data_IF_592924951799
#
_entry.id   IF_592924951799
#
_cell.length_a   1.000
_cell.length_b   1.000
_cell.length_c   1.000
_cell.angle_alpha   90.00
_cell.angle_beta   90.00
_cell.angle_gamma   90.00
#
_symmetry.space_group_name_H-M   'P 1'
#
loop_
_entity.id
_entity.type
_entity.pdbx_description
1 polymer ?
#
# COMPACT_ATOMS: atom_id res chain seq x y z
N UNK A 1 -12.24 -11.43 -63.43
CA UNK A 1 -11.29 -11.68 -62.45
C UNK A 1 -11.34 -10.51 -61.41
N UNK A 2 -11.86 -10.51 -60.45
CA UNK A 2 -11.71 -9.24 -59.17
C UNK A 2 -10.56 -9.91 -58.36
N UNK A 3 -9.62 -8.65 -58.53
CA UNK A 3 -8.59 -8.78 -57.75
C UNK A 3 -9.01 -7.55 -56.17
N UNK A 4 -8.94 -8.98 -55.33
CA UNK A 4 -8.98 -8.20 -53.48
C UNK A 4 -7.74 -7.53 -53.38
N UNK A 5 -7.75 -6.14 -53.52
CA UNK A 5 -6.46 -5.60 -52.77
C UNK A 5 -6.74 -5.36 -50.93
N UNK A 6 -5.96 -6.46 -50.41
CA UNK A 6 -5.50 -6.50 -48.87
C UNK A 6 -5.30 -5.05 -48.51
N UNK A 7 -6.18 -4.55 -47.71
CA UNK A 7 -5.64 -3.04 -47.07
C UNK A 7 -4.77 -3.04 -45.89
N UNK A 8 -3.51 -3.05 -46.17
CA UNK A 8 -2.49 -2.99 -44.87
C UNK A 8 -3.39 -2.73 -43.78
N UNK A 9 -3.33 -3.47 -42.78
CA UNK A 9 -3.62 -2.64 -41.21
C UNK A 9 -2.32 -2.43 -40.48
N UNK A 10 -2.75 -0.43 -40.69
CA UNK A 10 -1.72 0.19 -39.91
C UNK A 10 -1.79 -0.50 -38.12
N UNK A 11 -0.14 -0.75 -38.01
CA UNK A 11 -0.38 -1.59 -36.69
C UNK A 11 -0.01 0.48 -35.46
N UNK A 12 -1.51 1.00 -34.82
CA UNK A 12 -1.18 1.43 -34.39
C UNK A 12 -0.90 0.78 -33.09
N UNK A 13 0.82 1.22 -32.77
CA UNK A 13 1.93 0.54 -31.65
C UNK A 13 0.90 1.92 -30.20
N UNK A 14 0.23 1.42 -29.79
CA UNK A 14 -0.80 1.89 -28.00
C UNK A 14 0.47 1.36 -27.24
N UNK A 15 1.21 2.89 -26.69
CA UNK A 15 2.35 2.95 -26.15
C UNK A 15 2.13 2.39 -24.56
N UNK A 16 1.58 0.75 -24.43
CA UNK A 16 0.96 0.57 -23.11
C UNK A 16 2.37 1.23 -21.82
N UNK A 17 2.16 1.86 -21.08
CA UNK A 17 3.06 2.35 -20.10
C UNK A 17 3.49 1.15 -19.32
N UNK A 18 5.43 1.13 -19.24
CA UNK A 18 5.49 -0.79 -18.97
C UNK A 18 4.60 -0.74 -17.44
N UNK A 19 4.00 -1.60 -17.51
CA UNK A 19 3.55 -2.12 -16.54
C UNK A 19 4.66 -2.76 -15.46
N UNK A 20 4.83 -1.58 -14.61
CA UNK A 20 5.87 -2.90 -13.74
C UNK A 20 5.67 -3.90 -12.99
N UNK A 21 6.07 -5.54 -13.28
CA UNK A 21 5.59 -6.80 -12.54
C UNK A 21 5.74 -6.62 -11.17
N UNK A 22 5.22 -6.56 -10.26
CA UNK A 22 5.56 -6.38 -9.07
C UNK A 22 4.53 -8.22 -8.83
N UNK A 23 5.39 -9.06 -7.76
CA UNK A 23 5.49 -10.34 -7.56
C UNK A 23 4.87 -10.31 -6.11
N UNK A 24 3.76 -10.83 -6.24
CA UNK A 24 3.03 -10.72 -4.13
C UNK A 24 3.23 -12.13 -3.86
N UNK A 25 3.90 -11.81 -3.19
CA UNK A 25 4.26 -12.89 -2.15
C UNK A 25 4.18 -12.85 -0.39
N UNK A 26 3.69 -14.00 0.62
CA UNK A 26 3.78 -14.20 1.66
C UNK A 26 5.31 -13.42 2.12
N UNK A 27 5.25 -12.90 3.58
CA UNK A 27 6.44 -12.30 4.19
C UNK A 27 6.43 -13.86 4.67
N UNK A 28 8.54 -14.04 4.51
CA UNK A 28 9.20 -14.48 5.13
C UNK A 28 9.69 -15.10 6.48
N UNK A 29 8.76 -14.04 7.01
CA UNK A 29 8.81 -14.08 8.42
C UNK A 29 9.83 -13.43 9.27
N UNK A 30 10.33 -13.06 10.23
CA UNK A 30 11.41 -12.10 10.96
C UNK A 30 12.58 -11.63 10.28
N UNK A 31 13.35 -12.72 9.63
CA UNK A 31 14.30 -12.48 8.87
C UNK A 31 14.46 -11.70 7.59
N UNK A 32 13.06 -11.59 7.44
CA UNK A 32 12.85 -10.18 6.47
C UNK A 32 12.01 -8.74 7.19
N UNK A 33 12.11 -9.05 8.40
CA UNK A 33 11.33 -7.82 8.66
C UNK A 33 12.11 -6.47 8.69
N UNK A 34 13.80 -6.52 9.05
CA UNK A 34 14.31 -5.32 8.58
C UNK A 34 14.70 -4.56 7.43
N UNK A 35 14.13 -5.59 6.53
CA UNK A 35 13.94 -4.83 5.13
C UNK A 35 12.77 -4.38 4.94
N UNK A 36 11.51 -4.76 5.80
CA UNK A 36 10.03 -3.78 5.75
C UNK A 36 9.89 -3.08 6.48
N UNK A 37 10.98 -2.66 7.78
CA UNK A 37 11.24 -1.42 8.41
C UNK A 37 11.77 -0.72 8.02
N UNK A 38 12.72 -0.68 6.88
CA UNK A 38 13.67 0.43 6.12
C UNK A 38 12.54 0.94 4.78
N UNK A 39 11.98 0.06 4.15
CA UNK A 39 10.35 0.42 3.76
C UNK A 39 9.84 1.20 3.80
N UNK A 40 9.17 0.95 5.35
CA UNK A 40 8.23 1.72 6.35
C UNK A 40 9.08 3.30 6.56
N UNK A 41 9.78 3.30 6.93
CA UNK A 41 10.98 4.22 7.21
C UNK A 41 10.78 5.63 5.94
N UNK A 42 11.56 4.62 4.66
CA UNK A 42 11.51 5.50 3.63
C UNK A 42 9.75 5.93 3.46
N UNK A 43 8.87 5.27 3.27
CA UNK A 43 7.24 6.09 3.03
C UNK A 43 6.80 6.98 3.73
N UNK A 44 7.65 6.67 5.46
CA UNK A 44 7.28 7.40 6.35
C UNK A 44 7.79 8.77 6.34
N UNK A 45 9.04 9.32 5.99
CA UNK A 45 9.90 10.06 5.97
C UNK A 45 9.34 10.71 4.56
N UNK A 46 8.86 10.14 3.69
CA UNK A 46 8.43 11.26 2.61
C UNK A 46 7.05 11.31 2.88
N UNK A 47 5.80 11.16 3.75
CA UNK A 47 4.52 11.51 3.95
C UNK A 47 3.92 11.88 5.08
N UNK A 48 4.79 11.93 6.18
CA UNK A 48 4.25 11.74 7.21
C UNK A 48 4.64 12.79 7.76
N UNK A 49 4.93 14.12 7.07
CA UNK A 49 5.50 15.19 8.03
C UNK A 49 5.07 16.20 9.24
N UNK A 50 3.81 15.44 9.80
CA UNK A 50 3.38 15.72 11.02
C UNK A 50 4.32 15.31 12.53
N UNK A 51 5.18 13.83 11.62
CA UNK A 51 5.94 13.43 12.69
C UNK A 51 7.10 13.89 13.02
N UNK A 52 7.45 13.90 14.36
CA UNK A 52 8.84 14.19 14.55
C UNK A 52 9.90 13.19 14.40
N UNK A 53 10.86 13.19 14.19
CA UNK A 53 11.99 12.16 14.41
C UNK A 53 11.86 11.22 15.05
N UNK A 54 11.54 12.26 16.75
CA UNK A 54 11.38 11.27 18.02
C UNK A 54 9.88 10.02 17.82
N UNK A 55 9.06 10.32 17.36
CA UNK A 55 7.71 9.52 16.62
C UNK A 55 8.27 8.66 16.20
N UNK A 56 8.61 9.17 14.69
CA UNK A 56 9.27 7.73 13.75
C UNK A 56 10.36 6.70 14.48
N UNK A 57 11.28 7.18 15.25
CA UNK A 57 11.35 6.41 16.38
C UNK A 57 10.97 5.60 17.31
N UNK A 58 9.94 5.86 17.52
CA UNK A 58 9.22 5.13 18.74
C UNK A 58 8.43 4.33 17.88
N UNK A 59 7.91 4.51 16.33
CA UNK A 59 6.74 3.82 15.77
C UNK A 59 7.77 2.40 15.04
N UNK A 60 8.65 2.94 14.72
CA UNK A 60 10.00 2.01 13.59
C UNK A 60 9.99 0.91 15.06
N UNK A 61 10.71 1.01 16.39
CA UNK A 61 10.99 0.08 17.15
C UNK A 61 9.63 -0.87 17.13
N UNK A 62 8.28 -0.03 17.69
CA UNK A 62 6.83 -0.78 17.74
C UNK A 62 6.75 -1.88 16.74
N UNK A 63 6.72 -1.45 14.94
CA UNK A 63 6.44 -1.89 14.43
C UNK A 63 7.57 -3.19 14.15
N UNK A 64 9.09 -3.04 14.54
CA UNK A 64 9.54 -4.28 14.57
C UNK A 64 9.48 -5.17 15.56
N UNK A 65 9.28 -4.38 16.85
CA UNK A 65 8.99 -5.87 18.16
C UNK A 65 7.66 -6.35 18.39
N UNK A 66 6.48 -5.13 17.51
CA UNK A 66 5.18 -5.84 17.85
C UNK A 66 4.34 -6.19 16.40
N UNK A 67 4.15 -4.61 16.20
CA UNK A 67 2.71 -4.59 14.66
C UNK A 67 3.22 -5.99 13.86
N UNK A 68 4.33 -6.27 13.06
CA UNK A 68 4.42 -7.06 11.90
C UNK A 68 3.86 -8.35 12.57
N UNK A 69 4.27 -8.70 13.77
CA UNK A 69 3.66 -10.33 14.26
C UNK A 69 1.79 -10.28 14.45
N UNK A 70 1.35 -8.77 14.74
CA UNK A 70 -0.05 -8.91 14.62
C UNK A 70 -0.94 -9.12 13.44
N UNK A 71 -0.01 -8.78 12.61
CA UNK A 71 -0.66 -8.73 10.78
C UNK A 71 -0.49 -9.79 9.64
N UNK A 72 -0.97 -10.34 9.11
CA UNK A 72 -0.69 -10.88 8.02
C UNK A 72 0.01 -10.37 6.95
N UNK A 73 1.23 -10.32 6.62
CA UNK A 73 1.76 -9.47 5.63
C UNK A 73 2.25 -9.76 4.72
N UNK A 74 1.31 -9.05 3.24
CA UNK A 74 2.09 -9.43 1.78
C UNK A 74 2.81 -8.70 1.25
N UNK A 75 4.09 -8.99 0.55
CA UNK A 75 5.42 -8.53 0.36
C UNK A 75 5.69 -7.96 -1.35
N UNK A 76 5.23 -7.13 -1.69
CA UNK A 76 5.55 -6.96 -3.19
C UNK A 76 7.23 -6.78 -3.40
N UNK A 77 7.66 -7.60 -4.37
CA UNK A 77 8.92 -7.54 -4.95
C UNK A 77 8.65 -7.01 -6.65
N UNK A 78 9.99 -5.98 -6.73
CA UNK A 78 10.36 -5.53 -8.17
C UNK A 78 11.67 -6.34 -8.16
N UNK A 79 11.81 -7.29 -9.46
CA UNK A 79 13.39 -7.62 -9.67
C UNK A 79 13.61 -8.64 -8.61
N UNK A 80 12.69 -9.54 -7.87
CA UNK A 80 13.34 -9.78 -6.55
C UNK A 80 13.64 -9.31 -5.24
N UNK A 81 13.42 -8.28 -5.27
CA UNK A 81 14.06 -6.91 -4.22
C UNK A 81 12.21 -6.33 -3.71
N UNK A 82 12.14 -6.57 -1.87
CA UNK A 82 11.32 -5.99 -1.50
C UNK A 82 11.30 -4.57 -1.96
N UNK A 83 10.14 -3.92 -2.54
CA UNK A 83 9.65 -2.51 -2.54
C UNK A 83 8.34 -2.04 -1.69
N UNK A 84 7.75 -2.81 -1.25
CA UNK A 84 6.29 -2.53 -0.83
C UNK A 84 6.10 -4.01 0.14
N UNK A 85 4.99 -3.13 1.47
CA UNK A 85 4.10 -4.78 1.60
C UNK A 85 2.75 -3.80 2.41
N UNK A 86 1.83 -4.74 3.04
CA UNK A 86 0.59 -4.52 3.21
C UNK A 86 0.50 -5.30 4.07
N UNK A 87 -0.19 -4.97 5.25
CA UNK A 87 -0.41 -5.83 6.68
C UNK A 87 -2.13 -6.16 7.21
N UNK A 88 -2.52 -6.87 7.23
CA UNK A 88 -4.01 -7.30 7.49
C UNK A 88 -4.38 -7.91 8.85
N UNK A 89 -5.51 -7.16 9.90
CA UNK A 89 -5.46 -8.19 10.63
C UNK A 89 -6.89 -7.92 11.03
N UNK A 90 -7.82 -9.09 11.03
CA UNK A 90 -9.22 -9.17 10.96
C UNK A 90 -10.22 -8.42 10.04
N UNK A 91 -9.63 -8.30 8.96
CA UNK A 91 -10.03 -7.77 7.75
C UNK A 91 -10.13 -6.22 7.71
N UNK A 92 -9.03 -5.51 8.50
CA UNK A 92 -8.94 -4.48 8.33
C UNK A 92 -7.17 -4.45 8.07
N UNK A 93 -6.90 -3.28 7.04
CA UNK A 93 -5.85 -3.17 6.11
C UNK A 93 -5.24 -2.04 7.24
N UNK A 94 -4.38 -2.88 8.23
CA UNK A 94 -3.43 -1.83 9.22
C UNK A 94 -1.96 -1.28 8.69
N UNK A 95 -1.82 -1.61 7.97
CA UNK A 95 -0.50 -0.77 6.78
C UNK A 95 -0.32 -1.51 5.40
N UNK A 96 -0.18 -0.50 4.82
CA UNK A 96 0.46 -0.19 3.16
C UNK A 96 1.58 0.46 3.28
N UNK A 97 2.58 -0.11 2.92
CA UNK A 97 3.85 0.93 2.79
C UNK A 97 4.41 0.60 1.48
N UNK A 98 5.30 1.64 0.47
CA UNK A 98 6.04 1.59 -0.55
C UNK A 98 7.10 2.28 -0.45
N UNK A 99 8.14 1.47 -0.35
CA UNK A 99 9.57 2.45 -0.61
C UNK A 99 9.08 4.01 -1.32
N UNK A 100 10.04 4.69 -0.76
CA UNK A 100 10.00 6.42 -1.35
C UNK A 100 9.80 5.85 -2.95
N UNK A 101 11.37 5.30 -3.14
CA UNK A 101 11.39 5.22 -4.23
C UNK A 101 10.89 4.64 -5.76
N UNK A 102 9.83 3.66 -5.38
CA UNK A 102 9.08 2.60 -5.71
C UNK A 102 7.53 3.29 -6.07
N UNK A 103 7.36 4.63 -5.57
CA UNK A 103 5.84 5.06 -5.63
C UNK A 103 5.59 5.76 -7.06
N UNK A 104 3.91 5.43 -7.02
CA UNK A 104 3.68 5.79 -8.00
C UNK A 104 3.80 5.04 -9.42
N UNK A 105 4.19 3.73 -9.12
CA UNK A 105 4.57 2.77 -10.44
C UNK A 105 3.57 1.08 -9.96
N UNK A 106 2.01 2.01 -8.83
CA UNK A 106 1.04 0.80 -8.89
C UNK A 106 1.38 -0.23 -8.23
N UNK A 107 2.67 -0.16 -7.46
CA UNK A 107 2.76 -1.30 -5.56
C UNK A 107 1.52 -1.30 -4.98
N UNK A 108 0.92 0.25 -4.67
CA UNK A 108 -0.26 0.43 -3.92
C UNK A 108 -1.37 -0.76 -4.11
N UNK A 109 -1.38 -0.10 -5.14
CA UNK A 109 -2.77 -0.70 -6.03
C UNK A 109 -2.66 -2.35 -6.31
N UNK A 110 -1.85 -2.97 -6.66
CA UNK A 110 -1.72 -3.99 -6.75
C UNK A 110 -1.74 -4.70 -5.09
N UNK A 111 -0.88 -4.62 -4.24
CA UNK A 111 -1.45 -4.57 -2.60
C UNK A 111 -2.26 -4.74 -2.01
N UNK A 112 -3.25 -3.94 -2.35
CA UNK A 112 -4.43 -2.96 -2.23
C UNK A 112 -5.65 -4.19 -2.81
N UNK A 113 -5.49 -4.37 -4.15
CA UNK A 113 -6.26 -5.28 -4.80
C UNK A 113 -6.44 -6.62 -4.03
N UNK A 114 -4.74 -7.18 -4.01
CA UNK A 114 -4.80 -8.50 -3.10
C UNK A 114 -5.46 -8.73 -2.16
N UNK A 115 -4.98 -7.66 -1.12
CA UNK A 115 -5.82 -7.64 0.49
C UNK A 115 -7.20 -7.99 0.08
N UNK A 116 -7.70 -6.73 -0.42
CA UNK A 116 -9.50 -6.39 -1.25
C UNK A 116 -9.88 -8.11 -1.53
N UNK A 117 -9.15 -8.61 -2.08
CA UNK A 117 -9.50 -10.04 -3.26
C UNK A 117 -9.49 -11.52 -1.54
N UNK A 118 -8.94 -11.27 -0.92
CA UNK A 118 -9.04 -12.13 0.30
C UNK A 118 -9.43 -11.83 1.37
N UNK A 119 -9.86 -10.28 1.55
CA UNK A 119 -10.92 -9.89 2.43
C UNK A 119 -12.13 -8.80 2.09
N UNK A 120 -13.13 -9.85 1.22
CA UNK A 120 -14.15 -9.33 1.22
C UNK A 120 -14.96 -8.08 2.30
N UNK A 121 -14.96 -6.68 2.09
CA UNK A 121 -15.73 -5.96 2.86
C UNK A 121 -14.06 -5.21 3.49
N UNK A 122 -13.01 -5.14 3.35
CA UNK A 122 -11.69 -4.78 3.84
C UNK A 122 -12.25 -3.51 4.39
N UNK A 123 -11.96 -3.36 5.66
CA UNK A 123 -11.62 -2.04 6.09
C UNK A 123 -10.03 -1.24 5.77
N UNK A 124 -10.42 -0.10 6.13
CA UNK A 124 -8.66 0.81 6.01
C UNK A 124 -8.72 1.60 7.16
N UNK A 125 -7.57 1.41 7.50
CA UNK A 125 -7.05 2.81 8.98
C UNK A 125 -6.03 3.66 8.11
N UNK A 126 -6.61 4.89 8.05
CA UNK A 126 -5.32 5.74 7.47
C UNK A 126 -5.30 7.25 8.38
N UNK A 127 -4.03 7.03 8.63
CA UNK A 127 -4.15 8.85 9.31
C UNK A 127 -4.33 10.37 8.31
N UNK A 128 -5.68 10.77 9.24
CA UNK A 128 -5.84 12.25 8.57
C UNK A 128 -5.19 12.92 7.96
N UNK A 129 -3.65 13.17 8.75
CA UNK A 129 -3.09 13.96 8.44
C UNK A 129 -2.22 13.61 7.44
N UNK A 130 -2.15 12.22 6.73
CA UNK A 130 -2.12 11.56 5.21
C UNK A 130 -3.09 11.76 4.14
N UNK A 131 -2.97 13.21 3.50
CA UNK A 131 -3.63 13.32 2.48
C UNK A 131 -3.91 13.02 1.33
N UNK A 132 -2.20 12.52 1.08
CA UNK A 132 -2.08 11.46 -0.36
C UNK A 132 -2.51 10.05 0.06
N UNK A 133 -2.39 9.52 1.09
CA UNK A 133 -3.21 7.71 1.53
C UNK A 133 -4.74 8.15 1.36
N UNK A 134 -5.13 9.31 2.51
CA UNK A 134 -6.36 9.15 2.14
C UNK A 134 -7.19 9.32 0.40
N UNK A 135 -6.61 9.91 -0.45
CA UNK A 135 -6.89 10.43 -1.98
C UNK A 135 -6.85 9.13 -2.48
N UNK A 136 -5.64 8.17 -2.12
CA UNK A 136 -5.59 6.98 -2.60
C UNK A 136 -6.32 5.98 -2.16
N UNK A 137 -6.76 6.08 -1.35
CA UNK A 137 -8.30 5.17 -0.84
C UNK A 137 -9.31 5.62 -1.79
N UNK A 138 -9.98 6.68 -1.23
CA UNK A 138 -10.82 7.22 -1.81
C UNK A 138 -10.86 7.11 -3.76
N UNK A 139 -10.20 6.97 -4.19
CA UNK A 139 -9.84 6.93 -5.84
C UNK A 139 -10.28 5.05 -5.91
N UNK A 140 -9.60 4.48 -4.82
CA UNK A 140 -10.30 2.63 -4.85
C UNK A 140 -11.56 2.47 -4.45
N UNK A 141 -12.46 3.55 -4.31
CA UNK A 141 -13.45 3.30 -3.99
C UNK A 141 -14.26 3.35 -2.31
N UNK A 142 -13.45 3.47 -1.07
CA UNK A 142 -13.11 3.64 -0.34
C UNK A 142 -14.16 4.91 0.59
N UNK A 143 -14.66 4.78 1.33
CA UNK A 143 -15.66 6.37 1.81
C UNK A 143 -15.40 6.44 3.77
N UNK A 144 -15.34 7.56 4.22
CA UNK A 144 -14.75 7.18 5.78
C UNK A 144 -16.43 6.95 6.28
N UNK A 145 -16.20 5.86 6.90
CA UNK A 145 -16.98 5.60 8.10
C UNK A 145 -17.20 6.32 9.70
N UNK A 146 -16.45 6.39 9.93
CA UNK A 146 -15.81 7.09 11.58
C UNK A 146 -14.44 7.67 11.28
N UNK A 147 -13.87 7.99 12.70
CA UNK A 147 -12.95 8.56 12.91
C UNK A 147 -12.32 8.88 14.28
N UNK A 148 -11.19 8.59 15.02
CA UNK A 148 -10.76 8.17 16.24
C UNK A 148 -9.55 9.38 16.37
N UNK A 149 -9.64 10.28 17.13
CA UNK A 149 -8.81 11.35 17.88
C UNK A 149 -7.93 11.14 18.13
N UNK A 150 -7.02 9.54 18.56
CA UNK A 150 -5.96 9.24 18.74
C UNK A 150 -5.46 7.84 17.54
N UNK A 151 -4.53 7.54 17.61
CA UNK A 151 -3.78 6.37 17.01
C UNK A 151 -4.43 4.89 17.99
N UNK A 152 -3.96 3.70 17.92
CA UNK A 152 -3.90 3.08 18.30
C UNK A 152 -2.86 2.83 19.90
N UNK A 153 -1.99 3.76 19.80
CA UNK A 153 -1.42 4.24 20.80
C UNK A 153 -1.50 5.11 21.77
N UNK A 154 -3.18 5.42 21.73
CA UNK A 154 -3.03 6.72 22.43
C UNK A 154 -2.34 8.09 21.80
N UNK A 155 -2.27 7.82 21.38
CA UNK A 155 -1.14 9.45 20.58
C UNK A 155 -1.95 10.42 20.00
N UNK A 156 -1.65 11.31 19.86
CA UNK A 156 -2.69 12.07 18.96
C UNK A 156 -2.41 12.47 17.31
N UNK A 157 -3.00 11.24 16.76
CA UNK A 157 -2.90 11.50 15.54
C UNK A 157 -4.06 10.73 15.05
N UNK A 158 -5.00 11.85 14.72
CA UNK A 158 -6.06 11.04 14.03
C UNK A 158 -6.28 10.13 13.31
N UNK A 159 -7.09 9.37 13.50
CA UNK A 159 -7.07 8.21 12.14
C UNK A 159 -8.45 8.23 11.49
N UNK A 160 -8.90 7.99 10.49
CA UNK A 160 -9.61 8.25 9.36
C UNK A 160 -9.92 6.16 9.34
N UNK A 161 -11.22 5.67 9.63
CA UNK A 161 -11.71 4.74 9.52
C UNK A 161 -12.50 3.92 8.28
N UNK A 162 -12.17 3.58 6.82
CA UNK A 162 -12.59 3.96 5.73
C UNK A 162 -12.80 2.26 5.72
N UNK A 163 -14.02 2.42 4.07
CA UNK A 163 -14.47 1.04 4.17
C UNK A 163 -15.15 1.18 2.67
N UNK A 164 -15.36 0.03 1.61
CA UNK A 164 -16.06 0.30 0.64
C UNK A 164 -17.23 1.18 0.83
N UNK A 165 -17.67 1.94 -0.63
CA UNK A 165 -18.85 2.33 -0.67
C UNK A 165 -20.06 1.40 -0.40
N UNK A 166 -21.11 1.83 -0.46
CA UNK A 166 -22.41 0.86 -0.73
C UNK A 166 -22.76 0.49 -1.96
#
# INVERSE_FOLDING_TARGET
>A
MLAWRVAAARHYSVNVPATHDFVLRPCQGPAEWPALVRIWRSAVEATHHFLTTADIDFYERRLAEEYLKMVDVTVADSDGVPVGFSGVAGGNLEMLFIDHQHRGRGAGSVLLADAQAKNPGLLVDVNEQNPQAVGFYQRHGFVTLSRSETDGDGRPFPILHLGPAQ
#
